data_IF_667514764243
#
_entry.id   IF_667514764243
#
_cell.length_a   1.000
_cell.length_b   1.000
_cell.length_c   1.000
_cell.angle_alpha   90.00
_cell.angle_beta   90.00
_cell.angle_gamma   90.00
#
_symmetry.space_group_name_H-M   'P 1'
#
loop_
_entity.id
_entity.type
_entity.pdbx_description
1 polymer ?
#
# COMPACT_ATOMS: atom_id res chain seq x y z
N UNK A 1 -9.07 -1.99 -49.77
CA UNK A 1 -7.96 -2.01 -49.25
C UNK A 1 -8.12 -2.24 -48.04
N UNK A 2 -6.98 -3.54 -47.49
CA UNK A 2 -7.23 -3.81 -46.22
C UNK A 2 -6.42 -3.06 -44.75
N UNK A 3 -7.60 -2.71 -43.92
CA UNK A 3 -6.40 -1.85 -43.13
C UNK A 3 -4.78 -2.73 -42.41
N UNK A 4 -3.91 -2.13 -42.43
CA UNK A 4 -3.09 -2.75 -41.43
C UNK A 4 -3.03 -3.56 -39.98
N UNK A 5 -2.96 -4.62 -40.12
CA UNK A 5 -3.02 -5.17 -38.65
C UNK A 5 -2.30 -4.29 -37.16
N UNK A 6 -2.99 -3.97 -36.94
CA UNK A 6 -2.51 -2.81 -35.52
C UNK A 6 -2.76 -3.88 -34.70
N UNK A 7 -0.40 -3.85 -33.98
CA UNK A 7 -0.30 -4.49 -33.22
C UNK A 7 -0.47 -3.33 -31.61
N UNK A 8 -1.93 -3.48 -30.89
CA UNK A 8 -2.07 -2.55 -29.63
C UNK A 8 -1.32 -3.59 -28.73
N UNK A 9 -0.14 -2.93 -27.88
CA UNK A 9 0.73 -3.45 -26.96
C UNK A 9 -0.22 -2.75 -25.62
N UNK A 10 -1.05 -4.06 -25.66
CA UNK A 10 -1.89 -4.21 -23.99
C UNK A 10 -0.92 -5.48 -23.19
N UNK A 11 -0.84 -4.02 -22.25
CA UNK A 11 0.50 -4.36 -21.09
C UNK A 11 -0.86 -5.21 -19.94
N UNK A 12 -1.27 -6.48 -20.03
CA UNK A 12 -2.43 -7.15 -19.03
C UNK A 12 -1.92 -7.02 -17.75
N UNK A 13 -0.73 -6.82 -17.29
CA UNK A 13 0.36 -6.80 -16.12
C UNK A 13 1.29 -5.73 -16.14
N UNK A 14 1.13 -4.60 -15.00
CA UNK A 14 2.07 -3.15 -14.94
C UNK A 14 3.04 -3.91 -14.04
N UNK A 15 4.36 -4.07 -14.05
CA UNK A 15 5.71 -4.29 -13.51
C UNK A 15 6.33 -3.05 -13.43
N UNK A 16 7.38 -3.28 -12.25
CA UNK A 16 8.25 -2.26 -12.26
C UNK A 16 9.15 -2.09 -13.35
N UNK A 17 9.28 -3.30 -13.79
CA UNK A 17 10.09 -3.39 -15.15
C UNK A 17 9.81 -2.00 -16.10
N UNK A 18 8.71 -1.99 -16.51
CA UNK A 18 7.78 -1.46 -16.86
C UNK A 18 7.88 0.06 -17.01
N UNK A 19 8.65 0.65 -15.81
CA UNK A 19 8.97 1.94 -15.40
C UNK A 19 9.57 2.30 -16.54
N UNK A 20 9.29 4.07 -16.83
CA UNK A 20 10.19 4.56 -18.12
C UNK A 20 9.91 5.07 -18.65
N UNK A 21 10.63 6.19 -19.84
CA UNK A 21 10.13 7.04 -21.11
C UNK A 21 9.78 5.65 -21.89
N UNK A 22 8.23 5.59 -22.63
CA UNK A 22 7.79 5.01 -23.68
C UNK A 22 7.84 5.80 -25.38
N UNK A 23 8.72 5.08 -26.28
CA UNK A 23 7.84 6.24 -27.37
C UNK A 23 7.12 5.54 -28.23
N UNK A 24 5.86 6.28 -28.56
CA UNK A 24 5.36 5.82 -29.88
C UNK A 24 6.51 6.11 -31.68
N UNK A 25 6.56 4.42 -31.90
CA UNK A 25 7.46 5.14 -33.15
C UNK A 25 6.21 4.30 -34.45
N UNK A 26 5.98 5.05 -35.37
CA UNK A 26 5.15 4.74 -36.59
C UNK A 26 6.83 4.17 -37.54
N UNK A 27 6.30 3.03 -38.05
CA UNK A 27 7.88 2.86 -39.63
C UNK A 27 6.96 2.38 -40.75
N UNK A 28 7.08 2.96 -41.88
CA UNK A 28 6.69 2.74 -42.71
C UNK A 28 7.91 1.55 -44.12
N UNK A 29 7.66 0.63 -44.03
CA UNK A 29 8.42 -0.12 -44.11
C UNK A 29 8.70 0.32 -45.95
N UNK A 30 7.84 0.24 -46.81
CA UNK A 30 7.63 0.89 -48.29
C UNK A 30 8.80 1.83 -48.70
N UNK A 31 9.10 3.08 -47.50
CA UNK A 31 10.21 3.89 -48.25
C UNK A 31 11.20 4.01 -46.50
N UNK A 32 11.73 2.46 -46.06
CA UNK A 32 12.07 2.98 -44.64
C UNK A 32 12.21 4.01 -43.96
N UNK A 33 10.91 4.84 -43.70
CA UNK A 33 10.88 6.22 -42.82
C UNK A 33 10.46 5.45 -41.50
N UNK A 34 11.09 6.20 -40.43
CA UNK A 34 10.57 5.66 -39.16
C UNK A 34 10.40 7.31 -38.61
N UNK A 35 9.24 7.56 -37.85
CA UNK A 35 9.30 8.72 -36.92
C UNK A 35 8.23 8.35 -35.33
N UNK A 36 8.98 9.02 -34.63
CA UNK A 36 8.21 8.61 -33.08
C UNK A 36 7.01 10.04 -33.09
N UNK A 37 5.73 9.71 -32.93
CA UNK A 37 4.81 10.56 -32.32
C UNK A 37 4.42 11.18 -31.16
N UNK A 38 4.81 9.78 -30.08
CA UNK A 38 4.42 11.11 -29.06
C UNK A 38 5.21 10.17 -27.99
N UNK A 39 5.52 10.94 -26.75
CA UNK A 39 6.18 10.20 -25.71
C UNK A 39 5.60 9.86 -24.51
N UNK A 40 5.31 9.08 -23.68
CA UNK A 40 4.68 8.94 -22.57
C UNK A 40 5.82 8.26 -21.12
N UNK A 41 5.66 9.10 -20.27
CA UNK A 41 6.34 9.06 -19.24
C UNK A 41 5.64 7.81 -18.15
N UNK A 42 5.81 6.94 -17.76
CA UNK A 42 4.99 5.57 -17.19
C UNK A 42 5.50 5.55 -15.37
N UNK A 43 4.86 5.76 -14.61
CA UNK A 43 5.55 6.02 -13.49
C UNK A 43 4.91 4.73 -13.01
N UNK A 44 5.84 3.34 -12.10
CA UNK A 44 4.77 2.22 -11.58
C UNK A 44 5.24 2.10 -10.30
N UNK A 45 3.76 3.04 -9.41
CA UNK A 45 3.72 2.72 -7.95
C UNK A 45 3.53 1.36 -7.91
N UNK A 46 4.24 1.04 -6.90
CA UNK A 46 4.20 -0.10 -5.89
C UNK A 46 2.46 -0.18 -5.55
N UNK A 47 2.01 -1.19 -5.20
CA UNK A 47 0.52 -1.51 -5.23
C UNK A 47 0.28 -0.97 -3.25
N UNK A 48 -0.54 -0.64 -3.00
CA UNK A 48 -0.82 0.14 -1.70
C UNK A 48 -0.61 -0.57 -0.68
N UNK A 49 0.45 -1.05 0.34
CA UNK A 49 0.00 -1.92 1.35
C UNK A 49 -1.28 -1.49 2.18
N UNK A 50 -1.75 -2.27 2.96
CA UNK A 50 -3.25 -2.25 3.76
C UNK A 50 -2.80 -1.15 5.15
N UNK A 51 -1.18 -0.83 5.30
CA UNK A 51 -1.00 0.58 6.34
C UNK A 51 -1.17 1.35 5.48
N UNK A 52 -0.57 1.28 4.43
CA UNK A 52 -0.58 2.33 3.18
C UNK A 52 -1.97 3.18 3.16
N UNK A 53 -3.48 2.77 3.42
CA UNK A 53 -4.24 2.50 3.25
C UNK A 53 -5.22 3.26 4.83
N UNK A 54 -4.64 2.93 5.50
CA UNK A 54 -4.52 3.42 6.86
C UNK A 54 -4.09 4.93 7.16
N UNK A 55 -2.96 5.27 6.41
CA UNK A 55 -2.65 6.88 6.13
C UNK A 55 -3.31 7.42 5.41
N UNK A 56 -3.69 6.80 4.35
CA UNK A 56 -4.40 7.71 3.43
C UNK A 56 -6.33 7.96 4.26
N UNK A 57 -6.54 7.06 5.14
CA UNK A 57 -8.26 7.31 5.32
C UNK A 57 -8.48 8.55 6.05
N UNK A 58 -9.51 9.13 5.84
CA UNK A 58 -9.49 10.14 6.50
C UNK A 58 -9.95 10.44 8.31
N UNK A 59 -10.18 9.33 8.86
CA UNK A 59 -10.32 8.88 9.98
C UNK A 59 -9.72 8.76 11.10
N UNK A 60 -8.60 8.43 10.63
CA UNK A 60 -7.43 7.57 11.16
C UNK A 60 -6.25 8.44 10.82
N UNK A 61 -6.34 9.12 9.76
CA UNK A 61 -5.29 9.91 8.98
C UNK A 61 -4.59 11.44 10.22
N UNK A 62 -5.81 11.56 10.78
CA UNK A 62 -4.81 12.28 11.43
C UNK A 62 -3.47 12.19 12.57
N UNK A 63 -4.18 10.59 13.12
CA UNK A 63 -3.38 10.08 14.24
C UNK A 63 -2.03 9.21 13.17
N UNK A 64 -1.87 8.81 11.99
CA UNK A 64 -0.95 8.15 11.31
C UNK A 64 -0.09 8.92 10.60
N UNK A 65 -1.02 10.36 9.94
CA UNK A 65 -0.26 10.86 9.40
C UNK A 65 1.38 11.71 9.61
N UNK A 66 1.40 11.41 11.14
CA UNK A 66 2.51 12.15 11.86
C UNK A 66 3.55 11.03 12.02
N UNK A 67 3.22 9.73 11.64
CA UNK A 67 4.39 8.78 11.73
C UNK A 67 4.85 8.93 10.13
N UNK A 68 4.62 9.84 8.73
CA UNK A 68 4.97 9.95 7.81
C UNK A 68 5.78 8.47 7.01
N UNK A 69 5.01 7.45 7.44
CA UNK A 69 6.01 6.09 6.79
C UNK A 69 5.39 4.91 7.35
N UNK A 70 4.74 3.78 6.90
CA UNK A 70 3.93 2.50 7.19
C UNK A 70 5.42 1.87 8.09
N UNK A 71 6.62 2.08 8.00
CA UNK A 71 7.19 1.08 9.26
C UNK A 71 6.92 1.83 10.73
N UNK A 72 6.24 3.36 10.73
CA UNK A 72 6.10 4.11 11.50
C UNK A 72 4.80 3.72 12.40
N UNK A 73 3.56 3.40 11.73
CA UNK A 73 2.80 2.87 11.50
C UNK A 73 2.58 1.63 12.30
N UNK A 74 3.36 0.82 11.71
CA UNK A 74 3.28 -0.66 12.42
C UNK A 74 3.98 -0.80 13.75
N UNK A 75 5.26 0.19 14.14
CA UNK A 75 5.72 0.26 15.80
C UNK A 75 4.45 0.81 16.31
N UNK A 76 3.75 1.97 15.87
CA UNK A 76 3.04 2.58 16.69
C UNK A 76 1.94 1.54 17.22
N UNK A 77 1.40 1.07 16.04
CA UNK A 77 -0.04 0.05 16.51
C UNK A 77 0.85 -1.18 17.26
N UNK A 78 1.95 -1.62 17.04
CA UNK A 78 2.55 -2.76 18.21
C UNK A 78 2.76 -1.99 19.41
N UNK A 79 2.81 -0.71 19.70
CA UNK A 79 3.10 -0.61 20.98
C UNK A 79 1.35 -0.11 21.92
N UNK A 80 0.74 -0.15 20.92
CA UNK A 80 -0.65 0.34 21.35
C UNK A 80 -1.24 -1.37 21.83
N UNK A 81 -1.02 -2.31 20.93
CA UNK A 81 -1.34 -3.95 21.35
C UNK A 81 -0.59 -4.23 22.52
N UNK A 82 0.57 -3.90 22.74
CA UNK A 82 1.69 -4.42 23.92
C UNK A 82 1.05 -3.58 25.05
N UNK A 83 0.53 -1.81 25.07
CA UNK A 83 -0.15 -1.35 26.29
C UNK A 83 -1.33 -2.16 26.65
N UNK A 84 -2.36 -2.18 25.55
CA UNK A 84 -3.61 -2.72 25.87
C UNK A 84 -3.56 -4.00 26.44
N UNK A 85 -2.54 -5.32 25.90
CA UNK A 85 -2.62 -6.44 26.55
C UNK A 85 -2.35 -6.24 28.29
N UNK A 86 -0.69 -5.13 28.33
CA UNK A 86 0.03 -4.73 29.90
C UNK A 86 -1.61 -4.46 30.59
N UNK A 87 -2.33 -3.23 30.34
CA UNK A 87 -3.39 -3.03 31.33
C UNK A 87 -4.78 -4.22 31.62
N UNK A 88 -4.83 -5.22 30.26
CA UNK A 88 -5.53 -6.14 30.26
C UNK A 88 -5.18 -7.58 31.91
N UNK A 89 -3.81 -7.25 31.68
CA UNK A 89 -3.08 -8.36 32.43
C UNK A 89 -3.05 -7.81 33.84
N UNK A 90 -2.77 -6.23 33.94
CA UNK A 90 -2.81 -6.02 35.26
C UNK A 90 -4.79 -6.00 36.11
N UNK A 91 -5.31 -5.59 35.13
CA UNK A 91 -6.89 -5.83 35.45
C UNK A 91 -6.80 -7.55 35.85
N UNK A 92 -6.69 -8.33 35.10
CA UNK A 92 -7.05 -9.66 35.47
C UNK A 92 -6.18 -9.82 36.83
N UNK A 93 -4.90 -9.69 37.01
CA UNK A 93 -4.43 -9.85 37.60
C UNK A 93 -4.73 -9.40 39.72
N UNK A 94 -5.42 -8.46 39.45
CA UNK A 94 -6.08 -7.62 40.39
C UNK A 94 -7.33 -8.16 40.83
N UNK A 95 -8.41 -8.74 39.41
CA UNK A 95 -9.37 -9.25 39.76
C UNK A 95 -9.42 -10.49 40.54
N UNK A 96 -8.42 -11.50 39.81
CA UNK A 96 -7.97 -12.41 40.53
C UNK A 96 -7.67 -12.91 41.72
N UNK A 97 -6.56 -12.00 42.10
CA UNK A 97 -5.36 -12.36 43.55
C UNK A 97 -6.00 -11.04 44.62
N UNK A 98 -7.40 -10.54 43.76
CA UNK A 98 -7.48 -9.20 44.95
C UNK A 98 -9.14 -9.22 45.29
N UNK A 99 -9.61 -9.52 44.42
CA UNK A 99 -11.32 -9.67 44.22
C UNK A 99 -11.83 -11.32 44.80
N UNK A 100 -11.36 -12.07 43.83
CA UNK A 100 -11.14 -13.05 44.12
C UNK A 100 -11.68 -13.84 45.71
N UNK A 101 -10.63 -13.88 46.33
CA UNK A 101 -10.12 -14.54 47.69
C UNK A 101 -11.13 -13.86 48.78
N UNK A 102 -11.62 -12.34 48.48
CA UNK A 102 -12.69 -11.93 49.84
C UNK A 102 -13.79 -12.24 49.40
N UNK A 103 -14.10 -12.92 47.71
CA UNK A 103 -15.87 -13.09 47.87
C UNK A 103 -16.08 -14.51 48.40
N UNK A 104 -15.08 -15.33 49.08
CA UNK A 104 -15.43 -16.67 49.27
C UNK A 104 -15.44 -16.78 50.95
N UNK A 105 -15.90 -15.91 51.72
CA UNK A 105 -15.90 -15.45 53.45
C UNK A 105 -17.23 -14.90 53.67
N UNK A 106 -18.02 -14.64 52.37
CA UNK A 106 -18.92 -14.74 53.21
C UNK A 106 -20.17 -15.27 53.20
#
# INVERSE_FOLDING_TARGET
MPWPERDFLLLAHLEKSHEGTWECTVTQKALNLTWTTAWIDLKVIAAPSYFSHLLEDDATGWLFQWTGSEMGVQILLGIIVVLSLGVCYVVYYKVVNVYAPSRNEI
#
